data_IF_029490441487
#
_entry.id   IF_029490441487
#
_cell.length_a   1.000
_cell.length_b   1.000
_cell.length_c   1.000
_cell.angle_alpha   90.00
_cell.angle_beta   90.00
_cell.angle_gamma   90.00
#
_symmetry.space_group_name_H-M   'P 1'
#
loop_
_entity.id
_entity.type
_entity.pdbx_description
1 polymer ?
#
# COMPACT_ATOMS: atom_id res chain seq x y z
N UNK A 1 8.28 -44.78 40.43
CA UNK A 1 7.11 -45.00 39.25
C UNK A 1 6.40 -43.71 39.48
N UNK A 2 6.41 -43.28 38.23
CA UNK A 2 5.59 -43.00 37.12
C UNK A 2 3.92 -42.75 37.30
N UNK A 3 3.38 -42.01 36.38
CA UNK A 3 3.85 -41.19 35.22
C UNK A 3 2.99 -39.82 35.17
N UNK A 4 2.62 -38.98 35.11
CA UNK A 4 1.85 -38.10 33.84
C UNK A 4 0.65 -37.55 34.11
N UNK A 5 -0.04 -36.82 34.22
CA UNK A 5 -0.98 -35.52 33.02
C UNK A 5 -0.67 -34.45 32.83
N UNK A 6 0.90 -34.11 31.93
CA UNK A 6 0.41 -34.17 30.38
C UNK A 6 -0.64 -33.05 29.97
N UNK A 7 -0.18 -32.17 29.70
CA UNK A 7 -0.90 -31.22 28.44
C UNK A 7 -2.10 -31.19 28.32
N UNK A 8 -2.53 -29.98 29.11
CA UNK A 8 -3.13 -28.87 28.34
C UNK A 8 -3.01 -28.19 27.76
N UNK A 9 -2.54 -28.19 26.40
CA UNK A 9 -2.41 -27.43 25.03
C UNK A 9 -3.80 -27.06 24.58
N UNK A 10 -3.75 -25.49 25.13
CA UNK A 10 -5.01 -24.88 24.66
C UNK A 10 -5.21 -24.84 23.06
N UNK A 11 -6.27 -25.36 22.68
CA UNK A 11 -6.33 -25.00 20.95
C UNK A 11 -6.74 -23.47 20.83
N UNK A 12 -6.06 -22.64 19.91
CA UNK A 12 -6.30 -20.96 20.11
C UNK A 12 -7.95 -21.30 19.35
N UNK A 13 -8.31 -20.22 21.05
CA UNK A 13 -9.53 -20.07 20.96
C UNK A 13 -10.17 -19.52 19.11
N UNK A 14 -11.59 -20.55 18.80
CA UNK A 14 -12.15 -20.34 16.80
C UNK A 14 -12.55 -19.05 17.41
N UNK A 15 -13.35 -18.43 18.40
CA UNK A 15 -13.54 -17.35 17.85
C UNK A 15 -12.80 -15.96 18.23
N UNK A 16 -11.54 -16.10 18.34
CA UNK A 16 -10.66 -15.11 18.12
C UNK A 16 -9.90 -15.05 17.20
N UNK A 17 -10.26 -15.76 15.84
CA UNK A 17 -8.83 -16.07 14.49
C UNK A 17 -10.34 -14.79 13.46
N UNK A 18 -11.67 -14.96 13.35
CA UNK A 18 -12.50 -14.26 12.77
C UNK A 18 -12.18 -12.45 13.45
N UNK A 19 -11.90 -12.04 14.47
CA UNK A 19 -11.95 -10.86 14.78
C UNK A 19 -10.23 -10.72 14.92
N UNK A 20 -9.22 -11.58 15.09
CA UNK A 20 -8.07 -10.87 14.44
C UNK A 20 -8.07 -10.77 12.71
N UNK A 21 -8.62 -11.68 11.75
CA UNK A 21 -8.66 -11.52 10.39
C UNK A 21 -9.62 -10.19 10.56
N UNK A 22 -10.43 -9.67 11.03
CA UNK A 22 -11.39 -7.87 10.32
C UNK A 22 -10.75 -7.30 11.07
N UNK A 23 -9.86 -7.12 12.33
CA UNK A 23 -8.82 -6.59 12.79
C UNK A 23 -7.05 -5.98 11.48
N UNK A 24 -6.88 -7.57 10.57
CA UNK A 24 -5.85 -7.24 9.88
C UNK A 24 -6.51 -6.63 8.81
N UNK A 25 -7.96 -7.15 8.41
CA UNK A 25 -8.05 -6.43 7.06
C UNK A 25 -8.55 -4.79 7.49
N UNK A 26 -8.87 -4.67 8.66
CA UNK A 26 -9.50 -2.76 8.88
C UNK A 26 -7.99 -2.36 8.80
N UNK A 27 -6.72 -2.86 9.38
CA UNK A 27 -5.73 -1.88 9.50
C UNK A 27 -4.73 -1.96 8.13
N UNK A 28 -5.35 -2.81 7.44
CA UNK A 28 -4.66 -2.88 5.62
C UNK A 28 -5.47 -1.61 4.89
N UNK A 29 -6.70 -1.74 5.46
CA UNK A 29 -8.16 -0.89 4.65
C UNK A 29 -7.55 0.05 4.99
N UNK A 30 -7.06 0.59 6.22
CA UNK A 30 -6.16 2.23 7.07
C UNK A 30 -5.66 2.77 6.42
N UNK A 31 -4.77 1.90 5.90
CA UNK A 31 -3.31 1.99 5.53
C UNK A 31 -3.35 2.33 3.81
N UNK A 32 -4.07 1.80 3.06
CA UNK A 32 -4.37 2.07 2.00
C UNK A 32 -5.34 3.22 1.74
N UNK A 33 -5.92 3.99 2.80
CA UNK A 33 -6.81 5.22 2.65
C UNK A 33 -5.79 6.47 2.88
N UNK A 34 -4.92 6.10 4.03
CA UNK A 34 -3.91 6.80 4.26
C UNK A 34 -3.16 7.06 3.50
N UNK A 35 -2.56 6.30 2.36
CA UNK A 35 -1.65 6.54 0.78
C UNK A 35 -2.44 7.26 0.06
N UNK A 36 -3.38 6.95 0.07
CA UNK A 36 -4.45 7.49 -0.48
C UNK A 36 -4.99 8.97 -0.59
N UNK A 37 -5.05 9.21 0.38
CA UNK A 37 -5.42 10.73 1.09
C UNK A 37 -3.91 11.59 1.20
N UNK A 38 -2.67 10.78 1.16
CA UNK A 38 -1.87 11.52 0.94
C UNK A 38 -1.42 11.92 -0.36
N UNK A 39 -1.54 11.13 -1.14
CA UNK A 39 -1.72 11.31 -3.04
C UNK A 39 -2.57 12.31 -2.98
N UNK A 40 -3.71 12.45 -2.72
CA UNK A 40 -4.37 13.90 -2.64
C UNK A 40 -4.81 15.00 -2.46
N UNK A 41 -3.28 14.95 -1.75
CA UNK A 41 -3.06 16.32 -0.73
C UNK A 41 -3.85 16.97 0.19
N UNK A 42 -4.18 15.61 0.97
CA UNK A 42 -5.05 15.47 2.15
C UNK A 42 -5.97 14.93 2.49
N UNK A 43 -6.92 15.34 1.35
CA UNK A 43 -8.22 14.95 1.12
C UNK A 43 -8.41 13.57 1.38
N UNK A 44 -9.10 12.67 2.46
CA UNK A 44 -9.37 11.32 2.11
C UNK A 44 -11.19 11.01 1.46
N UNK A 45 -10.70 9.67 0.93
CA UNK A 45 -11.77 9.86 -0.11
C UNK A 45 -13.14 9.04 0.77
N UNK A 46 -14.14 9.72 0.58
CA UNK A 46 -15.37 8.97 1.26
C UNK A 46 -15.66 7.61 1.04
N UNK A 47 -16.36 6.82 2.27
CA UNK A 47 -16.90 5.33 1.73
C UNK A 47 -17.73 5.21 0.63
N UNK A 48 -18.63 6.19 0.70
CA UNK A 48 -19.41 6.08 -1.05
C UNK A 48 -18.62 6.41 -1.98
N UNK A 49 -17.87 7.50 -2.10
CA UNK A 49 -16.53 7.66 -3.34
C UNK A 49 -16.40 6.33 -3.70
N UNK A 50 -15.77 6.34 -2.43
CA UNK A 50 -15.12 4.32 -2.20
C UNK A 50 -15.62 3.15 -3.03
N UNK A 51 -17.15 3.38 -2.62
CA UNK A 51 -18.04 2.12 -2.95
C UNK A 51 -18.51 2.29 -4.81
N UNK A 52 -18.70 3.48 -4.92
CA UNK A 52 -19.48 3.50 -6.03
C UNK A 52 -18.09 3.86 -7.04
N UNK A 53 -16.70 4.24 -6.65
CA UNK A 53 -15.58 3.54 -7.61
C UNK A 53 -15.39 1.62 -8.22
N UNK A 54 -15.55 1.27 -7.02
CA UNK A 54 -15.09 -0.06 -6.81
C UNK A 54 -16.88 -1.06 -7.81
N UNK A 55 -17.82 -0.24 -7.69
CA UNK A 55 -18.59 -0.58 -8.40
C UNK A 55 -19.00 -0.52 -9.90
N UNK A 56 -18.84 0.63 -9.83
CA UNK A 56 -18.12 0.91 -11.52
C UNK A 56 -17.48 0.48 -12.24
N UNK A 57 -16.31 -0.33 -11.58
CA UNK A 57 -14.93 -1.05 -11.72
C UNK A 57 -15.76 -2.62 -12.01
N UNK A 58 -16.59 -2.78 -11.14
CA UNK A 58 -17.13 -4.16 -11.16
C UNK A 58 -18.56 -4.24 -12.50
N UNK A 59 -19.04 -3.21 -12.47
CA UNK A 59 -20.22 -3.18 -13.78
C UNK A 59 -21.47 -3.83 -13.31
N UNK A 60 -21.58 -3.43 -11.29
CA UNK A 60 -22.19 -4.33 -10.90
C UNK A 60 -22.45 -3.59 -9.20
N UNK A 61 -23.15 -3.87 -8.55
CA UNK A 61 -23.41 -3.59 -7.22
C UNK A 61 -22.58 -4.39 -6.15
N UNK A 62 -21.39 -4.82 -5.78
CA UNK A 62 -20.39 -5.39 -5.46
C UNK A 62 -20.01 -5.05 -3.91
N UNK A 63 -20.10 -4.15 -3.38
CA UNK A 63 -20.08 -3.41 -1.82
C UNK A 63 -20.62 -2.45 -1.98
N UNK A 64 -20.70 -2.13 -0.67
CA UNK A 64 -21.83 -0.89 0.01
C UNK A 64 -20.80 0.38 0.85
N UNK A 65 -20.80 1.55 1.18
CA UNK A 65 -20.55 2.59 1.69
C UNK A 65 -20.71 2.23 2.95
N UNK A 66 -21.70 1.13 3.32
CA UNK A 66 -21.65 0.59 5.23
C UNK A 66 -21.04 -0.56 5.29
N UNK A 67 -20.36 -1.48 4.37
CA UNK A 67 -19.30 -2.50 3.93
C UNK A 67 -17.98 -1.99 4.52
N UNK A 68 -18.20 -0.70 3.74
CA UNK A 68 -16.52 -0.22 3.66
C UNK A 68 -16.17 -0.02 5.06
N UNK A 69 -17.34 0.61 5.48
CA UNK A 69 -17.06 1.34 7.04
C UNK A 69 -16.66 0.06 7.95
N UNK A 70 -17.62 -1.10 7.62
CA UNK A 70 -17.35 -2.05 8.79
C UNK A 70 -15.90 -2.95 8.26
N UNK A 71 -15.60 -3.15 7.46
CA UNK A 71 -14.29 -3.15 7.27
C UNK A 71 -12.85 -2.48 7.66
N UNK A 72 -13.25 -0.96 7.80
CA UNK A 72 -12.28 -0.04 8.06
C UNK A 72 -12.23 -0.40 9.18
N UNK A 73 -13.48 -0.42 10.27
CA UNK A 73 -13.48 -0.09 11.86
C UNK A 73 -12.86 -1.61 12.55
N UNK A 74 -13.29 -3.04 11.75
CA UNK A 74 -13.24 -4.58 11.87
C UNK A 74 -14.62 -4.58 12.73
N UNK A 75 -15.71 -3.82 12.44
CA UNK A 75 -16.84 -4.16 13.74
C UNK A 75 -18.18 -3.35 13.00
N UNK A 76 -18.97 -3.84 12.68
CA UNK A 76 -20.14 -3.22 12.41
C UNK A 76 -20.97 -2.30 13.63
N UNK A 77 -22.00 -1.57 13.14
CA UNK A 77 -22.98 -0.51 14.28
C UNK A 77 -23.45 -1.76 15.47
N UNK A 78 -23.64 -2.94 15.26
CA UNK A 78 -24.07 -3.62 16.62
C UNK A 78 -22.80 -4.71 16.91
N UNK A 79 -21.69 -4.07 17.10
CA UNK A 79 -20.28 -5.11 17.65
C UNK A 79 -19.62 -5.92 16.69
N UNK A 80 -20.47 -6.77 15.49
CA UNK A 80 -20.29 -7.94 15.22
C UNK A 80 -19.33 -7.97 14.26
N UNK A 81 -18.26 -9.04 14.19
CA UNK A 81 -17.15 -8.59 13.14
C UNK A 81 -17.79 -9.16 12.04
N UNK A 82 -17.02 -7.99 10.88
CA UNK A 82 -17.67 -8.36 9.38
C UNK A 82 -16.92 -9.67 8.84
N UNK A 83 -17.73 -10.41 7.89
CA UNK A 83 -17.21 -11.68 7.62
C UNK A 83 -17.07 -11.11 5.95
N UNK A 84 -16.25 -10.46 5.08
CA UNK A 84 -16.20 -10.31 3.94
C UNK A 84 -16.45 -11.39 2.81
N UNK A 85 -16.98 -11.47 1.56
CA UNK A 85 -16.34 -12.53 1.10
C UNK A 85 -14.98 -12.64 -0.32
N UNK A 86 -14.86 -13.71 -0.36
CA UNK A 86 -13.94 -13.55 -1.53
C UNK A 86 -13.58 -12.43 -2.91
N UNK A 87 -15.07 -12.58 -3.40
CA UNK A 87 -14.95 -11.94 -4.25
C UNK A 87 -14.96 -10.13 -4.01
N UNK A 88 -15.64 -9.65 -2.30
CA UNK A 88 -15.85 -8.61 -2.26
C UNK A 88 -14.26 -7.86 -1.53
N UNK A 89 -13.17 -8.83 -1.54
CA UNK A 89 -11.77 -8.15 -1.29
C UNK A 89 -11.27 -8.02 -2.43
N UNK A 90 -11.50 -9.21 -3.14
CA UNK A 90 -11.03 -8.70 -5.14
C UNK A 90 -11.31 -7.51 -5.25
N UNK A 91 -12.39 -7.46 -5.20
CA UNK A 91 -12.88 -6.14 -5.86
C UNK A 91 -12.50 -4.71 -5.03
N UNK A 92 -12.77 -4.95 -3.64
CA UNK A 92 -12.07 -3.62 -2.67
C UNK A 92 -10.62 -3.45 -2.92
N UNK A 93 -10.22 -4.54 -3.15
CA UNK A 93 -8.02 -4.23 -3.85
C UNK A 93 -8.07 -3.66 -5.19
N UNK A 94 -9.22 -4.05 -5.88
CA UNK A 94 -9.27 -3.60 -7.56
C UNK A 94 -9.40 -2.21 -7.65
N UNK A 95 -10.32 -1.28 -6.66
CA UNK A 95 -10.49 -0.18 -5.98
C UNK A 95 -9.13 0.68 -5.76
N UNK A 96 -8.39 0.32 -4.97
CA UNK A 96 -6.93 0.30 -4.96
C UNK A 96 -5.91 0.10 -5.78
N UNK A 97 -6.25 -0.73 -6.87
CA UNK A 97 -4.92 -1.02 -7.88
C UNK A 97 -4.81 -2.42 -7.76
N UNK A 98 -4.67 -2.99 -6.87
CA UNK A 98 -4.07 -4.45 -6.23
C UNK A 98 -5.45 -5.37 -6.80
N UNK A 99 -4.76 -6.24 -7.74
CA UNK A 99 -5.42 -7.38 -8.39
C UNK A 99 -6.33 -8.26 -7.91
N UNK A 100 -5.56 -8.95 -6.65
CA UNK A 100 -5.79 -10.15 -6.19
C UNK A 100 -6.08 -9.73 -4.59
N UNK A 101 -7.04 -8.69 -4.54
CA UNK A 101 -7.37 -8.10 -3.11
C UNK A 101 -7.15 -9.39 -2.26
N UNK A 102 -8.31 -10.10 -2.43
CA UNK A 102 -8.13 -11.31 -1.35
C UNK A 102 -6.92 -11.72 -0.61
N UNK A 103 -6.25 -11.80 -1.39
CA UNK A 103 -4.42 -12.82 -1.24
C UNK A 103 -3.88 -11.75 0.07
N UNK A 104 -4.05 -9.91 -0.83
CA UNK A 104 -3.83 -8.63 0.03
C UNK A 104 -4.15 -8.76 1.31
N UNK A 105 -5.20 -9.15 1.69
CA UNK A 105 -6.75 -8.67 3.01
C UNK A 105 -5.89 -10.07 3.85
N UNK A 106 -5.49 -11.01 3.38
CA UNK A 106 -5.86 -12.52 4.24
C UNK A 106 -4.59 -13.04 4.76
N UNK A 107 -3.75 -13.05 3.32
CA UNK A 107 -2.26 -13.06 3.65
C UNK A 107 -1.25 -12.31 3.93
N UNK A 108 -0.32 -13.05 5.26
CA UNK A 108 0.80 -12.04 5.20
C UNK A 108 1.92 -11.77 4.40
N UNK A 109 2.24 -12.53 4.02
CA UNK A 109 3.21 -12.74 3.15
C UNK A 109 3.53 -12.09 1.70
N UNK A 110 1.82 -12.26 1.31
CA UNK A 110 1.86 -11.59 -0.31
C UNK A 110 1.13 -10.09 0.20
N UNK A 111 1.16 -9.70 1.48
CA UNK A 111 0.67 -8.32 1.80
C UNK A 111 1.86 -7.72 1.85
N UNK A 112 2.88 -8.33 2.88
CA UNK A 112 4.21 -7.60 2.35
C UNK A 112 4.61 -7.45 1.04
N UNK A 113 4.84 -8.39 0.29
CA UNK A 113 5.35 -8.14 -0.89
C UNK A 113 4.46 -6.92 -2.04
N UNK A 114 3.11 -6.83 -1.75
CA UNK A 114 2.42 -5.97 -2.11
C UNK A 114 2.76 -4.36 -1.45
N UNK A 115 3.14 -4.01 0.13
CA UNK A 115 3.24 -3.21 0.89
C UNK A 115 4.62 -2.95 0.24
N UNK A 116 5.57 -3.34 -0.03
CA UNK A 116 7.08 -2.89 -0.38
C UNK A 116 7.09 -2.82 -1.69
N UNK A 117 5.80 -3.08 -2.55
CA UNK A 117 6.15 -2.36 -4.17
C UNK A 117 5.22 -0.92 -4.07
N UNK A 118 4.61 -1.10 -2.92
CA UNK A 118 3.43 0.31 -2.68
C UNK A 118 4.60 1.37 -2.20
N UNK A 119 6.03 0.73 -1.21
CA UNK A 119 6.56 2.00 -0.61
C UNK A 119 7.43 2.12 -1.93
N UNK A 120 7.84 1.32 -2.76
CA UNK A 120 8.13 1.84 -4.10
C UNK A 120 7.95 2.94 -4.99
N UNK A 121 6.47 2.45 -5.22
CA UNK A 121 6.14 3.52 -5.84
C UNK A 121 6.02 5.27 -5.33
N UNK A 122 5.76 4.68 -3.78
CA UNK A 122 5.96 6.11 -3.23
C UNK A 122 6.81 6.98 -3.84
N UNK A 123 7.98 6.17 -2.88
CA UNK A 123 9.38 7.06 -3.63
C UNK A 123 9.84 7.13 -4.63
N UNK A 124 9.71 6.55 -5.93
CA UNK A 124 9.06 7.45 -7.37
C UNK A 124 8.42 8.51 -7.39
N UNK A 125 7.63 8.82 -7.04
CA UNK A 125 6.35 9.59 -7.42
C UNK A 125 7.40 10.85 -5.86
N UNK A 126 7.11 10.74 -4.57
CA UNK A 126 7.93 11.81 -4.31
C UNK A 126 8.81 12.55 -4.83
N UNK A 127 10.15 11.74 -5.92
CA UNK A 127 11.02 11.89 -6.25
C UNK A 127 10.66 12.90 -7.42
N UNK A 128 9.13 12.53 -8.22
CA UNK A 128 8.71 13.28 -9.10
C UNK A 128 8.48 14.56 -8.84
N UNK A 129 7.61 14.56 -7.42
CA UNK A 129 6.98 16.18 -6.63
C UNK A 129 7.58 16.88 -6.10
N UNK A 130 9.01 16.23 -5.69
CA UNK A 130 10.60 16.93 -5.19
C UNK A 130 11.08 17.67 -6.61
N UNK A 131 11.15 17.01 -7.43
CA UNK A 131 11.54 17.23 -8.90
C UNK A 131 10.59 17.89 -10.07
N UNK A 132 10.30 19.10 -9.23
CA UNK A 132 8.69 19.39 -10.24
C UNK A 132 9.78 20.21 -10.75
N UNK A 133 10.94 20.44 -11.35
CA UNK A 133 11.70 21.42 -12.84
C UNK A 133 11.37 20.34 -13.65
N UNK A 134 10.71 21.14 -14.57
CA UNK A 134 10.60 21.39 -15.76
C UNK A 134 11.58 20.10 -16.09
N UNK A 135 12.83 20.59 -16.45
CA UNK A 135 13.86 19.44 -16.70
C UNK A 135 14.18 18.29 -16.67
N UNK A 136 13.29 17.69 -15.34
CA UNK A 136 13.67 15.98 -15.06
C UNK A 136 12.44 15.30 -15.69
N UNK A 137 11.17 16.14 -15.91
CA UNK A 137 10.22 15.49 -16.73
C UNK A 137 10.58 15.36 -18.31
N UNK A 138 11.51 16.88 -18.42
CA UNK A 138 12.00 16.74 -20.44
C UNK A 138 13.17 15.26 -20.14
N UNK A 139 13.75 15.02 -18.78
CA UNK A 139 14.77 13.89 -19.40
C UNK A 139 13.49 12.76 -19.16
N UNK A 140 12.85 12.36 -18.68
CA UNK A 140 12.07 11.28 -18.08
C UNK A 140 11.42 11.49 -19.37
N UNK A 141 10.71 12.08 -20.75
CA UNK A 141 10.32 11.98 -21.56
C UNK A 141 11.31 11.61 -22.76
N UNK A 142 12.56 12.34 -22.77
CA UNK A 142 13.65 11.52 -23.61
C UNK A 142 14.05 10.48 -23.24
N UNK A 143 14.06 10.08 -21.59
CA UNK A 143 14.84 8.29 -21.39
C UNK A 143 13.66 7.49 -21.63
N UNK A 144 12.68 7.97 -21.60
CA UNK A 144 11.57 6.77 -22.50
C UNK A 144 11.74 5.77 -23.55
N UNK A 145 12.96 6.67 -24.67
CA UNK A 145 13.35 6.46 -25.69
C UNK A 145 14.45 5.75 -25.83
N UNK A 146 15.47 5.52 -24.29
CA UNK A 146 16.61 4.88 -24.62
C UNK A 146 16.58 3.24 -24.64
N UNK A 147 17.56 2.53 -25.42
CA UNK A 147 17.70 1.62 -24.56
C UNK A 147 18.26 1.31 -23.32
N UNK A 148 18.12 0.30 -22.68
CA UNK A 148 18.54 -0.63 -21.30
C UNK A 148 20.28 0.47 -21.45
N UNK A 149 20.85 -0.20 -22.19
CA UNK A 149 22.69 -0.06 -21.70
C UNK A 149 23.03 1.49 -21.89
N UNK A 150 21.79 2.61 -22.42
CA UNK A 150 21.98 4.20 -22.49
C UNK A 150 21.40 4.64 -20.96
N UNK A 151 19.97 3.95 -21.09
CA UNK A 151 19.48 4.37 -19.42
C UNK A 151 20.60 4.00 -18.31
N UNK A 152 21.57 3.18 -18.19
CA UNK A 152 21.99 2.17 -16.88
C UNK A 152 23.72 3.82 -16.76
N UNK A 153 23.88 3.84 -18.64
CA UNK A 153 24.80 5.49 -18.23
C UNK A 153 24.70 6.94 -17.86
N UNK A 154 23.22 7.04 -17.75
CA UNK A 154 22.09 7.83 -17.27
C UNK A 154 22.17 8.38 -15.87
N UNK A 155 22.07 6.93 -15.24
CA UNK A 155 22.06 6.52 -13.84
C UNK A 155 23.55 6.48 -13.55
N UNK A 156 24.44 6.41 -13.96
CA UNK A 156 25.88 6.50 -13.64
C UNK A 156 26.11 7.74 -13.62
N UNK A 157 25.79 8.95 -14.38
CA UNK A 157 26.00 10.30 -14.84
C UNK A 157 25.03 10.71 -13.63
N UNK A 158 23.94 10.54 -13.33
CA UNK A 158 23.60 10.97 -12.48
C UNK A 158 24.24 11.11 -10.68
N UNK A 159 24.90 9.87 -10.77
CA UNK A 159 25.48 9.49 -9.55
C UNK A 159 26.24 10.41 -8.99
N UNK A 160 27.41 10.43 -10.30
CA UNK A 160 28.85 10.85 -10.28
C UNK A 160 28.49 12.30 -9.90
N UNK A 161 27.35 12.63 -10.52
CA UNK A 161 27.06 14.37 -10.61
C UNK A 161 26.63 14.63 -8.90
N UNK A 162 26.18 13.79 -8.49
CA UNK A 162 25.90 13.75 -7.11
C UNK A 162 26.81 14.00 -6.07
N UNK A 163 27.68 12.68 -6.49
CA UNK A 163 29.15 12.75 -5.27
C UNK A 163 30.02 13.91 -5.66
N UNK A 164 30.13 14.70 -6.89
CA UNK A 164 30.63 16.28 -7.55
C UNK A 164 30.14 17.14 -6.56
N UNK A 165 29.08 17.16 -6.32
CA UNK A 165 28.27 17.87 -6.14
C UNK A 165 27.74 18.18 -4.22
N UNK A 166 28.23 16.59 -3.41
CA UNK A 166 28.64 16.57 -2.13
C UNK A 166 29.72 16.73 -1.80
N UNK A 167 31.08 16.68 -2.98
CA UNK A 167 32.65 16.59 -2.44
C UNK A 167 32.32 18.54 -2.96
N UNK A 168 31.61 19.11 -3.61
CA UNK A 168 31.85 20.41 -3.22
C UNK A 168 31.22 21.34 -1.76
N UNK A 169 30.12 20.71 -1.70
CA UNK A 169 29.61 20.80 -0.27
C UNK A 169 30.23 20.99 0.74
N UNK A 170 31.00 19.59 0.65
CA UNK A 170 32.38 19.51 2.34
C UNK A 170 33.06 20.44 2.07
N UNK A 171 34.16 20.89 0.86
CA UNK A 171 34.89 21.90 1.12
C UNK A 171 34.05 23.25 1.41
N UNK A 172 32.96 23.27 1.21
CA UNK A 172 32.72 24.90 1.56
C UNK A 172 32.27 25.10 3.12
N UNK A 173 32.80 23.47 3.98
CA UNK A 173 32.26 23.87 5.38
C UNK A 173 33.74 24.58 6.48
N UNK A 174 35.36 23.63 5.36
CA UNK A 174 36.72 24.25 6.08
C UNK A 174 37.29 25.14 6.09
N UNK A 175 36.17 26.16 5.27
CA UNK A 175 36.87 27.44 5.38
C UNK A 175 36.10 28.98 5.99
N UNK A 176 35.54 28.38 7.22
CA UNK A 176 34.81 29.05 8.24
C UNK A 176 35.83 29.02 9.72
#
# INVERSE_FOLDING_TARGET
MNAERSGATGVPDEAARPAERARKIADRLGELIARETAKAGGRAPTYRELADRINRLAGRDVISKDTIRNLQHGVNQKGQVPNPTVDTLDWLGRGFGIQAGASYFLDDSKAAVVDEQLDRLEKIGDLRQALGNSEVVSLVQRASGLSDGSLHMLVALADKLKQLEQGAAERGSDNT
#
